data_IF_530956917035
#
_entry.id   IF_530956917035
#
_cell.length_a   1.000
_cell.length_b   1.000
_cell.length_c   1.000
_cell.angle_alpha   90.00
_cell.angle_beta   90.00
_cell.angle_gamma   90.00
#
_symmetry.space_group_name_H-M   'P 1'
#
loop_
_entity.id
_entity.type
_entity.pdbx_description
1 polymer ?
#
# COMPACT_ATOMS: atom_id res chain seq x y z
N UNK A 1 2.78 36.64 7.51
CA UNK A 1 2.72 35.65 6.34
C UNK A 1 3.28 33.88 6.72
N UNK A 2 2.76 33.05 5.71
CA UNK A 2 2.98 32.08 5.77
C UNK A 2 3.00 30.99 7.66
N UNK A 3 1.76 30.42 8.20
CA UNK A 3 1.85 29.57 9.14
C UNK A 3 2.10 28.24 7.94
N UNK A 4 3.30 27.76 9.35
CA UNK A 4 3.89 26.41 9.53
C UNK A 4 2.69 25.41 9.84
N UNK A 5 1.61 25.09 9.46
CA UNK A 5 0.54 24.04 10.11
C UNK A 5 1.40 22.13 10.07
N UNK A 6 2.31 22.31 10.88
CA UNK A 6 2.42 20.53 11.47
C UNK A 6 1.82 20.45 11.60
N UNK A 7 0.85 19.59 10.75
CA UNK A 7 -0.88 18.37 11.26
C UNK A 7 0.19 17.33 11.71
N UNK A 8 0.16 17.10 13.12
CA UNK A 8 -0.40 15.89 13.93
C UNK A 8 0.12 14.48 13.64
N UNK A 9 1.20 13.91 14.34
CA UNK A 9 1.71 13.08 14.42
C UNK A 9 0.28 12.17 15.10
N UNK A 10 -0.12 11.10 14.63
CA UNK A 10 -1.43 10.50 15.47
C UNK A 10 -1.89 9.46 14.35
N UNK A 11 -1.06 8.38 14.67
CA UNK A 11 -1.23 7.18 15.01
C UNK A 11 -0.17 5.86 14.97
N UNK A 12 -0.27 5.49 16.61
CA UNK A 12 0.49 4.22 16.64
C UNK A 12 -0.10 3.04 15.65
N UNK A 13 0.75 2.79 15.22
CA UNK A 13 0.14 1.62 14.07
C UNK A 13 1.22 0.54 13.52
N UNK A 14 1.36 -0.35 14.78
CA UNK A 14 2.38 -1.34 14.77
C UNK A 14 3.33 -1.68 12.96
N UNK A 15 4.53 -1.24 13.08
CA UNK A 15 5.30 -1.90 12.23
C UNK A 15 5.65 -1.71 10.64
N UNK A 16 4.58 -0.35 10.87
CA UNK A 16 4.16 -0.14 8.82
C UNK A 16 5.08 0.39 8.53
N UNK A 17 6.03 0.30 7.31
CA UNK A 17 7.72 0.47 6.83
C UNK A 17 7.03 1.24 5.13
N UNK A 18 7.55 2.26 5.48
CA UNK A 18 7.25 2.97 4.21
C UNK A 18 8.11 2.81 3.31
N UNK A 19 7.93 1.95 1.98
CA UNK A 19 8.79 1.77 1.13
C UNK A 19 8.52 2.78 -0.60
N UNK A 20 9.65 3.19 -0.37
CA UNK A 20 9.15 4.30 -2.21
C UNK A 20 10.00 3.28 -3.03
N UNK A 21 8.85 3.06 -3.97
CA UNK A 21 9.32 2.45 -4.98
C UNK A 21 9.43 2.82 -6.92
N UNK A 22 9.61 3.35 -7.42
CA UNK A 22 9.78 3.56 -8.71
C UNK A 22 9.00 2.71 -9.69
N UNK A 23 7.63 2.90 -10.21
CA UNK A 23 6.78 1.57 -11.14
C UNK A 23 6.92 2.48 -12.72
N UNK A 24 6.75 1.61 -13.84
CA UNK A 24 6.99 2.35 -14.78
C UNK A 24 5.76 2.47 -15.54
N UNK A 25 5.59 3.70 -15.93
CA UNK A 25 4.43 4.77 -16.19
C UNK A 25 3.11 4.09 -17.11
N UNK A 26 3.63 2.95 -17.73
CA UNK A 26 2.33 2.09 -18.14
C UNK A 26 1.31 1.15 -16.60
N UNK A 27 2.33 0.75 -15.83
CA UNK A 27 1.87 -0.33 -14.34
C UNK A 27 1.55 1.07 -14.00
N UNK A 28 2.21 1.89 -13.57
CA UNK A 28 1.54 2.73 -12.49
C UNK A 28 -0.18 3.48 -13.35
N UNK A 29 -0.11 3.79 -14.61
CA UNK A 29 -1.58 4.06 -15.20
C UNK A 29 -2.58 3.38 -14.82
N UNK A 30 -2.59 1.74 -15.17
CA UNK A 30 -3.05 1.06 -14.96
C UNK A 30 -3.52 0.23 -13.72
N UNK A 31 -2.75 1.08 -12.17
CA UNK A 31 -2.84 0.87 -10.91
C UNK A 31 -4.01 2.32 -10.38
N UNK A 32 -3.78 3.03 -11.52
CA UNK A 32 -4.51 4.36 -11.22
C UNK A 32 -6.05 4.49 -11.55
N UNK A 33 -6.04 3.35 -12.71
CA UNK A 33 -7.44 2.78 -13.14
C UNK A 33 -8.35 2.08 -12.31
N UNK A 34 -7.33 1.20 -12.12
CA UNK A 34 -8.92 0.25 -10.30
C UNK A 34 -8.18 0.59 -9.49
N UNK A 35 -7.33 1.85 -9.33
CA UNK A 35 -7.77 1.98 -7.68
C UNK A 35 -9.25 3.26 -8.15
N UNK A 36 -9.41 3.58 -9.03
CA UNK A 36 -10.52 4.80 -9.10
C UNK A 36 -11.71 3.75 -9.41
N UNK A 37 -11.61 2.88 -10.22
CA UNK A 37 -12.79 1.76 -10.52
C UNK A 37 -13.61 1.55 -8.77
N UNK A 38 -12.48 0.96 -8.18
CA UNK A 38 -12.50 0.22 -6.88
C UNK A 38 -12.83 1.42 -5.79
N UNK A 39 -12.66 2.99 -6.04
CA UNK A 39 -13.09 3.89 -5.02
C UNK A 39 -12.13 3.80 -4.05
N UNK A 40 -10.70 3.52 -4.28
CA UNK A 40 -9.59 2.99 -2.95
C UNK A 40 -8.62 3.65 -3.71
N UNK A 41 -7.39 3.53 -2.82
CA UNK A 41 -6.20 4.36 -3.22
C UNK A 41 -5.07 3.64 -3.61
N UNK A 42 -4.77 4.18 -4.66
CA UNK A 42 -3.54 3.50 -5.18
C UNK A 42 -2.80 2.65 -4.43
N UNK A 43 -2.25 3.48 -3.18
CA UNK A 43 -1.01 2.27 -2.18
C UNK A 43 -2.28 1.26 -1.60
N UNK A 44 -3.50 1.68 -1.61
CA UNK A 44 -4.36 0.52 -0.73
C UNK A 44 -4.10 -0.46 -1.35
N UNK A 45 -4.56 -0.46 -3.27
CA UNK A 45 -4.35 -1.30 -3.86
C UNK A 45 -2.97 -2.23 -4.57
N UNK A 46 -1.36 -1.50 -3.73
CA UNK A 46 -0.32 -1.85 -3.62
C UNK A 46 -0.12 -3.14 -2.68
N UNK A 47 -0.70 -2.45 -1.62
CA UNK A 47 -1.19 -3.45 -0.24
C UNK A 47 -1.78 -4.59 -0.56
N UNK A 48 -2.84 -4.42 -0.93
CA UNK A 48 -3.48 -5.81 -1.37
C UNK A 48 -2.97 -6.97 -2.44
N UNK A 49 -2.31 -6.27 -3.70
CA UNK A 49 -1.74 -7.03 -4.19
C UNK A 49 -0.44 -7.15 -3.77
N UNK A 50 0.04 -7.19 -2.95
CA UNK A 50 1.32 -7.22 -1.92
C UNK A 50 0.85 -8.92 -1.22
N UNK A 51 -0.11 -8.53 -0.25
CA UNK A 51 -0.58 -9.67 0.06
C UNK A 51 -1.20 -11.05 -0.47
N UNK A 52 -1.68 -10.48 -1.26
CA UNK A 52 -1.74 -11.89 -2.63
C UNK A 52 -1.03 -12.31 -3.21
N UNK A 53 0.11 -11.65 -3.51
CA UNK A 53 1.31 -12.09 -4.04
C UNK A 53 2.16 -12.87 -3.21
N UNK A 54 2.15 -12.87 -1.90
CA UNK A 54 2.68 -13.24 -0.58
C UNK A 54 1.76 -14.66 -0.67
N UNK A 55 0.85 -14.41 -0.38
CA UNK A 55 -0.18 -15.85 -0.08
C UNK A 55 -0.29 -16.59 -1.28
N UNK A 56 0.08 -16.21 -2.70
CA UNK A 56 0.03 -17.58 -3.81
C UNK A 56 1.65 -17.38 -4.26
N UNK A 57 2.92 -16.74 -3.46
CA UNK A 57 4.16 -17.15 -3.40
C UNK A 57 4.50 -18.26 -2.36
N UNK A 58 4.11 -18.33 -1.38
CA UNK A 58 3.76 -19.12 -0.10
C UNK A 58 2.95 -19.46 0.26
N UNK A 59 1.93 -20.59 -0.48
CA UNK A 59 0.84 -21.49 0.72
C UNK A 59 1.71 -22.38 1.53
N UNK A 60 2.55 -22.49 1.72
CA UNK A 60 2.93 -23.48 2.77
C UNK A 60 3.05 -22.54 4.24
N UNK A 61 3.31 -21.30 4.08
CA UNK A 61 3.25 -20.40 5.88
C UNK A 61 2.00 -19.77 5.96
N UNK A 62 0.91 -20.12 5.61
CA UNK A 62 -0.47 -19.87 6.41
C UNK A 62 -1.04 -20.67 7.41
N UNK A 63 -0.20 -21.47 8.02
CA UNK A 63 -0.07 -22.06 9.09
C UNK A 63 1.47 -21.29 9.96
N UNK A 64 1.20 -20.70 11.15
CA UNK A 64 2.15 -19.97 12.57
C UNK A 64 2.23 -18.36 11.72
N UNK A 65 0.97 -17.45 11.85
CA UNK A 65 1.00 -16.91 12.83
C UNK A 65 -0.33 -16.60 13.40
N UNK A 66 0.08 -17.14 15.57
CA UNK A 66 -0.62 -17.21 16.24
C UNK A 66 -0.21 -16.05 17.52
#
# INVERSE_FOLDING_TARGET
MATKTKRSAKANVGKSVRTSVSLPHELHDTLVRLAKDKKVSVAWVIRDAAERYIGEQWPLFNREIA
#
